data_IF_972600111356
#
_entry.id   IF_972600111356
#
_cell.length_a   1.000
_cell.length_b   1.000
_cell.length_c   1.000
_cell.angle_alpha   90.00
_cell.angle_beta   90.00
_cell.angle_gamma   90.00
#
_symmetry.space_group_name_H-M   'P 1'
#
loop_
_entity.id
_entity.type
_entity.pdbx_description
1 polymer ?
#
# COMPACT_ATOMS: atom_id res chain seq x y z
N UNK A 1 -14.39 24.32 -28.75
CA UNK A 1 -13.83 22.62 -27.92
C UNK A 1 -13.66 21.99 -28.63
N UNK A 2 -12.18 21.60 -29.20
CA UNK A 2 -12.46 20.84 -30.23
C UNK A 2 -11.46 19.36 -29.29
N UNK A 3 -11.63 18.02 -29.44
CA UNK A 3 -11.02 16.96 -28.76
C UNK A 3 -9.31 17.18 -28.70
N UNK A 4 -8.90 17.02 -30.20
CA UNK A 4 -7.89 16.96 -30.35
C UNK A 4 -7.13 18.30 -29.50
N UNK A 5 -7.57 19.12 -29.54
CA UNK A 5 -6.92 20.34 -28.31
C UNK A 5 -6.65 20.01 -27.14
N UNK A 6 -8.13 19.26 -26.70
CA UNK A 6 -8.30 18.87 -25.70
C UNK A 6 -7.17 17.87 -24.78
N UNK A 7 -7.21 16.80 -25.76
CA UNK A 7 -5.93 15.66 -25.87
C UNK A 7 -4.72 16.07 -25.54
N UNK A 8 -4.57 16.79 -26.22
CA UNK A 8 -3.08 17.27 -26.72
C UNK A 8 -2.66 18.34 -25.07
N UNK A 9 -3.37 19.11 -24.42
CA UNK A 9 -3.16 20.16 -23.30
C UNK A 9 -3.55 18.90 -21.92
N UNK A 10 -4.02 18.11 -21.98
CA UNK A 10 -4.12 16.65 -21.34
C UNK A 10 -2.95 16.13 -20.56
N UNK A 11 -2.49 15.80 -21.79
CA UNK A 11 -1.16 14.88 -22.29
C UNK A 11 0.45 15.69 -21.54
N UNK A 12 0.54 17.00 -22.25
CA UNK A 12 1.29 18.07 -21.39
C UNK A 12 1.47 18.26 -20.02
N UNK A 13 -0.13 18.39 -19.89
CA UNK A 13 -0.15 18.41 -18.22
C UNK A 13 0.29 17.36 -17.59
N UNK A 14 0.05 16.32 -18.17
CA UNK A 14 0.16 14.78 -17.24
C UNK A 14 2.32 14.35 -17.23
N UNK A 15 2.13 15.05 -18.28
CA UNK A 15 3.92 15.18 -18.52
C UNK A 15 4.58 16.38 -17.28
N UNK A 16 4.03 17.24 -17.04
CA UNK A 16 4.50 18.33 -15.96
C UNK A 16 4.48 17.96 -14.89
N UNK A 17 3.16 17.00 -14.12
CA UNK A 17 3.39 16.65 -13.36
C UNK A 17 3.98 15.07 -12.67
N UNK A 18 4.64 14.60 -13.75
CA UNK A 18 5.37 13.14 -13.67
C UNK A 18 6.54 13.73 -12.75
N UNK A 19 7.02 12.59 -12.10
CA UNK A 19 7.72 12.67 -11.14
C UNK A 19 9.08 11.75 -11.96
N UNK A 20 8.75 11.16 -12.86
CA UNK A 20 10.29 10.38 -13.75
C UNK A 20 10.73 11.16 -14.60
N UNK A 21 10.22 12.64 -15.09
CA UNK A 21 11.03 13.94 -15.68
C UNK A 21 11.28 14.41 -14.84
N UNK A 22 11.70 14.31 -13.21
CA UNK A 22 12.06 15.07 -12.70
C UNK A 22 11.31 16.40 -12.04
N UNK A 23 9.95 16.29 -12.47
CA UNK A 23 8.80 17.64 -12.13
C UNK A 23 8.13 16.52 -10.84
N UNK A 24 7.27 17.25 -10.56
CA UNK A 24 6.38 17.11 -9.34
C UNK A 24 5.23 18.00 -9.05
N UNK A 25 3.92 17.44 -8.18
CA UNK A 25 2.69 18.16 -7.93
C UNK A 25 3.08 18.86 -6.92
N UNK A 26 3.97 18.20 -5.71
CA UNK A 26 4.19 18.89 -4.16
C UNK A 26 5.75 18.75 -4.71
N UNK A 27 6.43 19.81 -4.42
CA UNK A 27 7.56 20.43 -4.59
C UNK A 27 8.69 20.68 -3.22
N UNK A 28 8.98 20.07 -2.65
CA UNK A 28 9.75 20.66 -1.27
C UNK A 28 11.04 21.12 -1.68
N UNK A 29 11.26 22.52 -1.14
CA UNK A 29 13.01 23.06 -1.35
C UNK A 29 13.41 22.27 0.14
N UNK A 30 14.40 21.66 -0.29
CA UNK A 30 15.22 21.90 0.58
C UNK A 30 16.53 23.12 1.26
N UNK A 31 16.61 23.33 2.36
CA UNK A 31 17.23 25.03 3.19
C UNK A 31 18.32 24.87 2.38
N UNK A 32 19.00 26.00 2.25
CA UNK A 32 20.65 26.15 1.75
C UNK A 32 21.34 26.08 2.29
N UNK A 33 21.31 25.66 4.11
CA UNK A 33 22.51 24.99 4.81
C UNK A 33 22.58 23.42 4.66
N UNK A 34 21.74 23.35 4.22
CA UNK A 34 21.98 21.46 4.07
C UNK A 34 22.28 21.47 2.74
N UNK A 35 21.64 22.09 1.39
CA UNK A 35 22.45 22.01 0.15
C UNK A 35 23.99 21.69 0.10
N UNK A 36 24.68 22.89 0.93
CA UNK A 36 25.76 23.34 1.16
C UNK A 36 26.50 22.12 1.42
N UNK A 37 25.87 21.16 1.96
CA UNK A 37 26.60 19.72 2.70
C UNK A 37 26.73 18.88 1.47
N UNK A 38 25.70 18.84 0.89
CA UNK A 38 25.74 18.21 -0.47
C UNK A 38 27.09 18.38 -1.27
N UNK A 39 27.36 19.44 -1.51
CA UNK A 39 28.66 20.13 -2.44
C UNK A 39 29.28 20.16 -1.67
N UNK A 40 29.89 20.04 -0.71
CA UNK A 40 30.96 19.81 0.20
C UNK A 40 31.57 18.72 -0.02
N UNK A 41 30.63 17.88 0.51
CA UNK A 41 30.89 15.91 0.42
C UNK A 41 31.05 15.56 -1.20
N UNK A 42 31.06 16.08 -2.05
CA UNK A 42 31.26 16.13 -3.92
C UNK A 42 32.55 16.62 -3.79
N UNK A 43 33.08 17.24 -3.34
CA UNK A 43 34.64 18.05 -3.60
C UNK A 43 35.56 17.69 -3.19
N UNK A 44 35.56 16.46 -1.69
CA UNK A 44 36.34 15.98 -1.50
C UNK A 44 37.10 14.95 -1.91
N UNK A 45 36.74 14.23 -3.16
CA UNK A 45 37.16 13.32 -3.76
C UNK A 45 38.02 13.08 -4.77
N UNK A 46 39.20 13.22 -3.85
CA UNK A 46 40.40 12.78 -4.23
C UNK A 46 40.84 11.75 -4.30
N UNK A 47 40.36 11.17 -5.27
CA UNK A 47 40.73 9.66 -6.67
C UNK A 47 40.67 8.54 -5.72
N UNK A 48 41.39 7.91 -4.40
CA UNK A 48 41.66 7.92 -4.02
C UNK A 48 41.01 6.37 -2.97
N UNK A 49 39.77 6.38 -2.39
CA UNK A 49 38.71 5.99 -1.52
C UNK A 49 36.85 6.20 -2.29
N UNK A 50 36.52 5.08 -3.24
CA UNK A 50 34.94 4.68 -3.59
C UNK A 50 34.06 4.60 -1.99
N UNK A 51 34.00 5.64 -1.35
CA UNK A 51 32.95 6.02 -0.07
C UNK A 51 32.31 6.55 -0.64
N UNK A 52 31.23 6.78 -1.76
CA UNK A 52 30.49 8.08 -1.92
C UNK A 52 29.51 8.33 -0.85
N UNK A 53 29.89 9.49 0.26
CA UNK A 53 28.93 9.60 1.41
C UNK A 53 27.52 9.76 0.92
N UNK A 54 26.48 8.95 0.73
CA UNK A 54 25.15 8.96 1.11
C UNK A 54 24.77 10.15 2.22
N UNK A 55 24.20 11.09 1.12
CA UNK A 55 23.50 11.86 2.48
C UNK A 55 21.61 11.68 2.34
N UNK A 56 21.46 10.90 4.01
CA UNK A 56 20.36 10.87 4.70
C UNK A 56 19.23 12.04 4.54
N UNK A 57 18.26 12.22 4.15
CA UNK A 57 17.33 13.20 4.50
C UNK A 57 16.23 12.88 5.45
N UNK A 58 15.76 13.33 6.55
CA UNK A 58 14.63 12.65 7.13
C UNK A 58 13.72 14.08 6.54
N UNK A 59 12.49 13.38 5.86
CA UNK A 59 11.52 14.40 5.39
C UNK A 59 9.90 13.92 6.84
N UNK A 60 8.96 14.72 6.88
CA UNK A 60 8.09 14.38 7.77
C UNK A 60 7.17 15.50 6.73
N UNK A 61 5.95 14.85 6.69
CA UNK A 61 5.02 15.98 5.72
C UNK A 61 3.49 15.32 6.58
N UNK A 62 2.80 16.36 7.40
CA UNK A 62 1.58 15.81 8.35
C UNK A 62 0.63 16.31 7.19
N UNK A 63 -0.41 15.23 7.03
CA UNK A 63 -1.27 15.88 5.79
C UNK A 63 -2.60 14.90 6.28
N UNK A 64 -3.73 15.44 6.12
CA UNK A 64 -5.28 15.08 6.14
C UNK A 64 -5.97 14.72 4.89
N UNK A 65 -6.94 13.70 4.77
CA UNK A 65 -7.72 13.58 3.59
C UNK A 65 -9.24 13.91 4.35
N UNK A 66 -9.63 14.60 3.82
CA UNK A 66 -11.27 15.26 3.91
C UNK A 66 -12.09 14.50 2.47
N UNK A 67 -13.03 13.24 2.97
CA UNK A 67 -13.81 12.42 1.90
C UNK A 67 -13.17 12.22 1.03
N UNK A 68 -12.35 11.39 0.61
CA UNK A 68 -11.62 11.27 -0.78
C UNK A 68 -12.96 10.54 -1.63
N UNK A 69 -12.57 11.18 -2.50
CA UNK A 69 -13.14 10.81 -3.71
C UNK A 69 -12.27 9.42 -4.63
N UNK A 70 -11.37 8.80 -4.39
CA UNK A 70 -10.46 7.83 -5.28
C UNK A 70 -9.21 8.16 -4.26
N UNK A 71 -8.67 6.81 -4.39
CA UNK A 71 -7.34 6.44 -3.68
C UNK A 71 -7.83 5.75 -2.47
N UNK A 72 -8.70 6.28 -1.84
CA UNK A 72 -9.13 4.90 -0.33
C UNK A 72 -10.87 5.22 -0.67
N UNK A 73 -11.17 4.02 -0.68
CA UNK A 73 -13.04 3.53 -0.43
C UNK A 73 -13.30 3.12 0.83
N UNK A 74 -14.36 3.76 1.19
CA UNK A 74 -15.05 3.54 2.38
C UNK A 74 -16.81 3.24 2.38
N UNK A 75 -16.96 2.42 2.20
CA UNK A 75 -18.17 1.36 2.43
C UNK A 75 -18.69 1.64 3.65
N UNK A 76 -20.01 2.53 3.24
CA UNK A 76 -20.60 2.54 4.38
C UNK A 76 -22.21 2.16 4.06
N UNK A 77 -23.10 1.34 4.21
CA UNK A 77 -24.48 0.89 3.96
C UNK A 77 -25.45 1.77 4.14
N UNK A 78 -26.24 2.12 3.66
CA UNK A 78 -27.45 3.17 3.91
C UNK A 78 -28.33 2.45 4.90
N UNK A 79 -27.90 1.20 5.54
CA UNK A 79 -28.78 1.35 6.98
C UNK A 79 -28.04 0.69 7.91
N UNK A 80 -29.05 1.15 8.63
CA UNK A 80 -28.17 1.33 10.05
C UNK A 80 -28.32 -0.17 11.25
N UNK A 81 -28.42 -1.05 10.68
CA UNK A 81 -28.71 -2.09 11.53
C UNK A 81 -27.49 -3.11 11.63
N UNK A 82 -27.08 -4.10 12.29
CA UNK A 82 -26.20 -4.35 13.53
C UNK A 82 -25.15 -4.83 12.58
N UNK A 83 -25.90 -5.83 11.34
CA UNK A 83 -24.72 -6.32 10.47
C UNK A 83 -24.60 -5.54 9.31
N UNK A 84 -25.33 -4.19 9.32
CA UNK A 84 -24.59 -3.17 8.27
C UNK A 84 -23.41 -2.74 9.15
N UNK A 85 -23.47 -2.06 9.92
CA UNK A 85 -22.49 -1.75 10.97
C UNK A 85 -20.54 -2.64 10.81
N UNK A 86 -21.56 -3.97 10.72
CA UNK A 86 -19.87 -4.81 10.78
C UNK A 86 -19.59 -5.05 9.07
N UNK A 87 -20.94 -4.65 8.60
CA UNK A 87 -20.10 -4.27 7.05
C UNK A 87 -18.94 -3.46 6.39
N UNK A 88 -19.32 -1.82 7.34
CA UNK A 88 -18.31 -1.00 6.89
C UNK A 88 -16.71 -1.53 7.17
N UNK A 89 -16.10 -1.42 5.70
CA UNK A 89 -14.73 -1.39 5.82
C UNK A 89 -14.46 -0.39 5.01
N UNK A 90 -13.06 0.19 5.15
CA UNK A 90 -12.24 0.83 4.29
C UNK A 90 -10.73 0.00 3.09
N UNK A 91 -10.72 0.20 1.85
CA UNK A 91 -9.74 -0.73 1.47
C UNK A 91 -9.28 0.81 0.51
N UNK A 92 -7.81 0.64 -0.02
CA UNK A 92 -7.33 1.64 -0.89
C UNK A 92 -7.54 1.01 -2.39
N UNK A 93 -7.52 1.51 -3.44
CA UNK A 93 -7.82 1.32 -4.66
C UNK A 93 -6.37 1.42 -4.93
N UNK A 94 -5.95 0.46 -6.42
CA UNK A 94 -4.94 0.49 -6.84
C UNK A 94 -4.43 1.10 -7.47
N UNK A 95 -3.43 1.67 -7.79
CA UNK A 95 -2.93 2.05 -9.24
C UNK A 95 -2.30 4.04 -8.49
N UNK A 96 -2.96 4.74 -7.46
CA UNK A 96 -3.36 5.84 -7.32
C UNK A 96 -2.97 6.14 -5.67
N UNK A 97 -1.17 5.97 -5.50
CA UNK A 97 -0.92 5.84 -4.23
C UNK A 97 -0.74 7.49 -3.46
N UNK A 98 -0.91 8.55 -4.54
CA UNK A 98 -0.90 9.58 -4.48
C UNK A 98 -2.00 10.12 -3.78
N UNK A 99 -3.31 9.82 -4.50
CA UNK A 99 -4.71 10.31 -3.53
C UNK A 99 -4.80 9.82 -2.55
N UNK A 100 -4.07 8.70 -2.01
CA UNK A 100 -4.02 8.48 -0.34
C UNK A 100 -3.25 8.76 0.27
N UNK A 101 -1.79 9.07 0.03
CA UNK A 101 -0.71 9.99 0.72
C UNK A 101 0.04 10.69 -0.49
N UNK A 102 0.87 11.76 0.42
CA UNK A 102 1.64 12.13 -0.04
C UNK A 102 3.27 11.11 -0.61
N UNK A 103 3.36 11.07 -1.74
CA UNK A 103 4.76 10.12 -2.12
C UNK A 103 5.04 10.20 -3.52
N UNK A 104 6.40 9.90 -3.68
CA UNK A 104 6.56 10.08 -5.05
C UNK A 104 5.95 8.47 -6.27
N UNK A 105 4.94 9.23 -7.15
CA UNK A 105 4.22 7.90 -7.53
C UNK A 105 4.51 7.43 -8.83
N UNK A 106 5.88 6.55 -8.84
CA UNK A 106 6.36 6.59 -9.82
C UNK A 106 6.49 4.82 -9.21
N UNK A 107 7.05 4.03 -10.47
CA UNK A 107 6.96 2.70 -10.53
C UNK A 107 8.31 2.17 -10.69
N UNK A 108 9.48 3.47 -10.72
CA UNK A 108 10.72 3.10 -10.66
C UNK A 108 11.26 3.48 -9.68
N UNK A 109 10.84 3.79 -7.92
CA UNK A 109 11.19 4.17 -6.82
C UNK A 109 10.75 3.40 -6.08
N UNK A 110 11.47 2.18 -5.78
CA UNK A 110 11.19 1.21 -4.81
C UNK A 110 11.57 1.27 -3.86
N UNK A 111 10.95 1.17 -2.39
CA UNK A 111 11.06 1.76 -1.51
C UNK A 111 10.73 0.44 0.02
N UNK A 112 11.36 0.42 1.10
CA UNK A 112 11.03 -0.43 2.18
C UNK A 112 10.26 0.27 3.17
N UNK A 113 9.02 -0.38 3.66
CA UNK A 113 7.78 0.33 4.59
C UNK A 113 7.72 0.21 5.53
N UNK A 114 7.68 1.17 6.20
CA UNK A 114 6.80 0.53 7.79
C UNK A 114 5.83 1.73 7.58
N UNK A 115 4.64 0.61 8.02
CA UNK A 115 3.21 1.16 8.11
C UNK A 115 2.57 1.02 9.23
N UNK A 116 2.30 2.23 10.00
CA UNK A 116 2.04 1.94 11.42
C UNK A 116 0.09 2.87 11.61
N UNK A 117 -0.52 2.08 11.68
CA UNK A 117 -2.40 2.70 11.37
C UNK A 117 -3.14 2.09 12.86
N UNK A 118 -3.48 3.30 13.56
CA UNK A 118 -4.56 3.12 14.76
C UNK A 118 -5.83 2.92 14.45
N UNK A 119 -6.68 1.68 15.10
CA UNK A 119 -8.24 1.98 14.88
C UNK A 119 -8.97 1.56 15.98
N UNK A 120 -10.28 1.06 15.80
CA UNK A 120 -10.99 0.76 17.06
C UNK A 120 -10.82 -0.69 17.10
N UNK A 121 -10.72 -1.08 18.48
CA UNK A 121 -10.39 -2.33 18.55
C UNK A 121 -11.18 -3.68 18.00
N UNK A 122 -12.70 -3.39 17.48
CA UNK A 122 -13.50 -4.25 16.79
C UNK A 122 -13.09 -4.36 15.94
N UNK A 123 -12.14 -3.17 14.94
CA UNK A 123 -11.56 -3.37 13.40
C UNK A 123 -10.21 -4.06 13.39
N UNK A 124 -9.74 -4.96 12.25
CA UNK A 124 -8.80 -5.95 11.97
C UNK A 124 -8.18 -4.95 10.60
N UNK A 125 -6.69 -4.52 10.77
CA UNK A 125 -6.29 -3.86 9.85
C UNK A 125 -5.36 -5.17 8.67
N UNK A 126 -5.54 -4.93 7.81
CA UNK A 126 -4.58 -5.58 6.52
C UNK A 126 -3.91 -4.83 5.73
N UNK A 127 -2.67 -4.75 5.84
CA UNK A 127 -1.72 -4.00 4.79
C UNK A 127 -0.77 -4.93 4.29
N UNK A 128 0.46 -4.28 3.45
CA UNK A 128 0.98 -4.62 2.94
C UNK A 128 2.36 -4.90 3.78
N UNK A 129 3.01 -6.39 4.23
CA UNK A 129 4.47 -6.23 4.64
C UNK A 129 4.03 -7.00 6.26
N UNK A 130 4.81 -7.65 6.85
CA UNK A 130 4.69 -8.26 7.46
C UNK A 130 3.82 -7.57 9.05
N UNK A 131 3.11 -8.50 10.58
CA UNK A 131 3.02 -7.53 11.38
C UNK A 131 3.62 -8.07 12.30
N UNK A 132 4.53 -6.55 12.39
CA UNK A 132 5.61 -6.50 13.19
C UNK A 132 4.95 -7.30 14.70
N UNK A 133 4.32 -5.88 15.00
CA UNK A 133 3.29 -5.21 16.99
C UNK A 133 2.29 -4.84 16.66
N UNK A 134 1.37 -5.19 17.32
CA UNK A 134 -0.10 -4.77 17.92
C UNK A 134 -0.09 -4.70 19.29
N UNK A 135 -0.28 -3.08 19.29
CA UNK A 135 -0.26 -2.73 21.00
C UNK A 135 -2.20 -2.19 21.03
N UNK A 136 -2.59 -2.64 22.12
CA UNK A 136 -3.88 -1.87 22.25
C UNK A 136 -3.85 -1.05 23.23
N UNK A 137 -4.14 0.29 22.86
CA UNK A 137 -4.40 1.33 23.95
C UNK A 137 -5.81 2.00 24.07
N UNK A 138 -6.31 1.81 25.40
CA UNK A 138 -7.67 2.26 25.84
C UNK A 138 -8.65 2.74 24.36
N UNK A 139 -8.92 1.15 24.31
CA UNK A 139 -10.17 0.90 23.00
C UNK A 139 -9.43 1.23 21.50
N UNK A 140 -8.35 1.46 21.43
CA UNK A 140 -7.31 1.30 20.06
C UNK A 140 -6.91 0.51 20.06
N UNK A 141 -6.76 0.06 19.03
CA UNK A 141 -5.35 -1.16 18.62
C UNK A 141 -4.47 -0.13 17.36
N UNK A 142 -3.27 -0.23 17.57
CA UNK A 142 -2.56 0.06 16.67
C UNK A 142 -1.40 -1.35 16.16
N UNK A 143 -1.27 -1.09 14.73
CA UNK A 143 -0.91 -2.20 13.98
C UNK A 143 0.28 -1.50 13.34
N UNK A 144 1.26 -2.17 13.52
CA UNK A 144 2.71 -1.73 12.72
C UNK A 144 3.10 -3.36 11.96
N UNK A 145 3.16 -2.64 10.29
CA UNK A 145 3.36 -3.21 9.30
C UNK A 145 4.91 -2.90 8.62
N UNK A 146 5.57 -4.18 8.93
CA UNK A 146 7.00 -3.81 8.03
C UNK A 146 7.51 -4.92 6.23
N UNK A 147 7.09 -3.76 5.91
CA UNK A 147 7.57 -4.51 4.19
C UNK A 147 9.10 -4.11 4.07
N UNK A 148 9.94 -5.58 4.39
CA UNK A 148 11.30 -5.89 4.36
C UNK A 148 11.84 -5.67 2.37
N UNK A 149 11.06 -6.57 1.25
CA UNK A 149 11.35 -6.25 -0.16
C UNK A 149 10.79 -5.03 -0.32
N UNK A 150 11.86 -4.21 -1.05
CA UNK A 150 11.68 -2.77 -1.74
C UNK A 150 10.05 -3.07 -2.63
N UNK A 151 9.37 -2.16 -2.70
CA UNK A 151 7.82 -2.26 -3.26
C UNK A 151 7.52 -0.33 -3.74
N UNK A 152 7.70 -0.30 -5.09
CA UNK A 152 6.89 0.95 -5.36
C UNK A 152 5.38 1.50 -4.48
N UNK A 153 5.39 2.87 -4.20
CA UNK A 153 4.19 3.40 -3.57
C UNK A 153 2.79 3.02 -3.98
N UNK A 154 2.65 2.92 -5.43
CA UNK A 154 1.65 2.60 -6.22
C UNK A 154 1.19 1.14 -5.24
N UNK A 155 2.23 0.07 -5.32
CA UNK A 155 2.03 -1.20 -4.98
C UNK A 155 1.34 -1.14 -3.23
N UNK A 156 1.71 -0.43 -2.48
CA UNK A 156 0.95 -0.74 -1.47
C UNK A 156 -0.14 -0.29 -0.72
N UNK A 157 -1.15 -1.09 0.08
CA UNK A 157 -2.42 -1.78 0.06
C UNK A 157 -2.30 -1.55 1.57
N UNK A 158 -4.14 -0.85 1.88
CA UNK A 158 -4.46 -0.93 2.80
C UNK A 158 -6.12 -1.44 3.11
N UNK A 159 -6.38 -2.11 4.10
CA UNK A 159 -7.77 -2.80 3.98
C UNK A 159 -7.77 -2.53 5.67
N UNK A 160 -9.11 -2.29 5.91
CA UNK A 160 -9.58 -2.05 7.02
C UNK A 160 -10.92 -2.15 7.35
N UNK A 161 -11.51 -3.06 8.06
CA UNK A 161 -12.87 -3.08 8.06
C UNK A 161 -13.30 -4.51 9.52
N UNK A 162 -14.16 -4.64 10.17
CA UNK A 162 -14.61 -6.19 11.12
C UNK A 162 -14.54 -7.51 10.21
N UNK A 163 -13.16 -7.33 9.97
CA UNK A 163 -12.42 -8.92 9.11
C UNK A 163 -12.54 -9.99 10.18
N UNK A 164 -12.68 -11.07 9.43
CA UNK A 164 -12.65 -12.42 10.34
C UNK A 164 -11.69 -12.88 9.18
N UNK A 165 -10.55 -13.67 9.95
CA UNK A 165 -9.29 -14.09 9.23
C UNK A 165 -9.20 -15.95 9.51
N UNK A 166 -9.37 -16.81 8.07
CA UNK A 166 -8.63 -17.96 7.98
C UNK A 166 -7.60 -17.86 7.64
N UNK A 167 -6.37 -18.72 8.11
CA UNK A 167 -5.56 -19.22 7.73
C UNK A 167 -5.47 -20.58 6.73
N UNK A 168 -4.73 -20.87 5.92
CA UNK A 168 -5.09 -21.90 5.30
C UNK A 168 -4.51 -23.21 6.14
N UNK A 169 -4.92 -24.63 6.32
CA UNK A 169 -4.65 -25.04 6.68
C UNK A 169 -3.12 -26.23 6.29
N UNK A 170 -2.65 -26.30 5.01
CA UNK A 170 -1.82 -26.53 4.18
C UNK A 170 -0.53 -25.49 4.24
N UNK A 171 -0.60 -24.29 4.24
CA UNK A 171 0.26 -23.38 4.28
C UNK A 171 0.29 -22.41 5.39
N UNK A 172 0.56 -21.71 6.24
CA UNK A 172 0.28 -21.02 7.10
C UNK A 172 0.99 -19.29 7.06
N UNK A 173 1.42 -19.60 5.30
CA UNK A 173 1.74 -18.80 5.43
C UNK A 173 0.86 -17.57 4.30
N UNK A 174 -0.29 -18.44 4.43
CA UNK A 174 -1.72 -17.29 3.68
C UNK A 174 -2.61 -17.18 4.34
N UNK A 175 -3.07 -16.06 4.37
CA UNK A 175 -4.14 -15.41 5.63
C UNK A 175 -4.93 -15.04 3.96
N UNK A 176 -5.98 -15.02 4.90
CA UNK A 176 -7.57 -14.97 4.17
C UNK A 176 -8.92 -14.07 5.21
N UNK A 177 -8.93 -13.10 4.62
CA UNK A 177 -9.73 -12.26 5.11
C UNK A 177 -11.16 -12.26 4.95
N UNK A 178 -12.56 -12.05 5.23
CA UNK A 178 -13.74 -11.51 4.82
C UNK A 178 -14.65 -10.77 5.81
N UNK A 179 -15.74 -10.42 5.33
CA UNK A 179 -16.15 -9.56 6.07
C UNK A 179 -16.89 -10.75 7.06
N UNK A 180 -17.63 -10.26 7.90
CA UNK A 180 -18.44 -10.92 9.14
C UNK A 180 -19.61 -12.08 8.45
N UNK A 181 -19.76 -13.25 8.90
CA UNK A 181 -20.58 -14.13 7.75
C UNK A 181 -20.06 -14.96 6.80
N UNK A 182 -19.14 -14.46 6.27
CA UNK A 182 -18.93 -14.84 4.95
C UNK A 182 -17.86 -16.40 5.03
N UNK A 183 -17.16 -16.76 6.60
CA UNK A 183 -16.29 -17.60 6.43
C UNK A 183 -16.13 -18.90 5.92
N UNK A 184 -17.72 -19.35 5.99
CA UNK A 184 -18.09 -20.81 5.54
C UNK A 184 -17.52 -20.44 3.51
N UNK A 185 -17.86 -19.86 3.16
CA UNK A 185 -17.48 -19.31 1.23
C UNK A 185 -15.89 -19.21 1.47
N UNK A 186 -15.51 -18.42 2.27
CA UNK A 186 -14.25 -18.51 2.49
C UNK A 186 -13.97 -19.42 2.36
N UNK A 187 -13.96 -20.23 3.46
CA UNK A 187 -12.92 -21.66 3.48
C UNK A 187 -13.26 -22.53 2.34
N UNK A 188 -14.25 -22.39 1.73
CA UNK A 188 -14.65 -23.02 0.60
C UNK A 188 -13.68 -23.00 -1.03
N UNK A 189 -13.68 -21.50 -1.03
CA UNK A 189 -12.92 -20.60 -2.06
C UNK A 189 -11.68 -20.81 -1.94
N UNK A 190 -10.85 -20.62 -0.65
CA UNK A 190 -9.44 -20.27 -0.68
C UNK A 190 -8.59 -21.59 -0.47
N UNK A 191 -9.52 -22.86 -0.04
CA UNK A 191 -8.82 -23.70 0.12
C UNK A 191 -8.05 -24.78 -1.29
N UNK A 192 -7.96 -24.12 -2.30
CA UNK A 192 -6.91 -24.32 -3.51
C UNK A 192 -6.28 -23.30 -3.45
N UNK A 193 -6.16 -22.37 -3.05
CA UNK A 193 -4.96 -21.40 -3.06
C UNK A 193 -3.45 -22.02 -3.12
N UNK A 194 -3.31 -22.62 -2.04
CA UNK A 194 -1.98 -23.15 -2.19
C UNK A 194 -1.62 -24.41 -3.38
N UNK A 195 -2.58 -25.30 -4.08
CA UNK A 195 -2.11 -25.67 -5.25
C UNK A 195 -1.58 -24.55 -5.96
N UNK A 196 -1.90 -23.75 -7.17
CA UNK A 196 -1.51 -23.00 -8.31
C UNK A 196 0.20 -22.14 -7.14
N UNK A 197 -0.03 -21.96 -6.18
CA UNK A 197 1.57 -21.22 -5.72
C UNK A 197 2.51 -22.11 -5.86
N UNK A 198 2.00 -23.17 -5.26
CA UNK A 198 3.16 -24.58 -5.35
C UNK A 198 3.46 -24.49 -6.89
N UNK A 199 2.35 -24.65 -7.79
CA UNK A 199 2.80 -25.22 -9.00
C UNK A 199 3.90 -23.58 -9.67
N UNK A 200 3.36 -22.41 -9.33
CA UNK A 200 3.88 -21.16 -9.54
C UNK A 200 5.93 -21.59 -9.57
N UNK A 201 5.86 -22.01 -7.93
CA UNK A 201 7.08 -22.02 -7.15
C UNK A 201 7.86 -23.21 -7.75
N UNK A 202 7.46 -24.13 -8.10
CA UNK A 202 8.12 -25.24 -9.10
C UNK A 202 8.25 -24.81 -10.42
N UNK A 203 7.48 -23.83 -11.42
CA UNK A 203 7.84 -23.85 -12.58
C UNK A 203 8.52 -22.69 -12.98
N UNK A 204 8.74 -21.63 -12.07
CA UNK A 204 9.83 -20.74 -11.67
C UNK A 204 11.01 -21.03 -11.14
N UNK A 205 11.63 -21.84 -10.02
CA UNK A 205 11.98 -22.77 -9.68
C UNK A 205 12.36 -21.45 -8.38
N UNK A 206 11.59 -20.73 -8.03
CA UNK A 206 11.82 -19.42 -7.07
C UNK A 206 10.53 -19.72 -5.76
N UNK A 207 10.83 -19.35 -4.52
CA UNK A 207 10.14 -19.41 -3.29
C UNK A 207 9.36 -17.49 -3.71
N UNK A 208 8.38 -17.97 -3.05
CA UNK A 208 7.26 -16.58 -2.97
C UNK A 208 8.96 -15.29 -2.01
N UNK A 209 9.02 -14.05 -2.61
CA UNK A 209 9.62 -13.07 -2.09
C UNK A 209 9.33 -13.05 -0.71
N UNK A 210 7.73 -12.76 -0.65
CA UNK A 210 7.18 -11.98 0.78
C UNK A 210 6.72 -13.94 1.75
N UNK A 211 7.07 -13.32 3.19
CA UNK A 211 6.96 -14.47 3.69
C UNK A 211 5.26 -14.43 4.41
N UNK A 212 4.37 -13.98 4.01
CA UNK A 212 3.12 -13.97 4.05
C UNK A 212 2.56 -13.68 2.67
N UNK A 213 1.38 -14.18 2.18
CA UNK A 213 0.53 -14.07 1.52
C UNK A 213 -0.41 -13.45 1.83
N UNK A 214 -1.24 -12.15 1.61
CA UNK A 214 -2.64 -12.07 2.13
C UNK A 214 -3.99 -11.46 0.89
N UNK A 215 -5.12 -12.33 1.34
CA UNK A 215 -6.31 -12.16 0.70
C UNK A 215 -7.43 -11.30 0.81
N UNK A 216 -8.00 -10.19 0.91
CA UNK A 216 -9.22 -9.64 1.38
C UNK A 216 -9.89 -9.08 0.74
N UNK A 217 -11.17 -9.68 1.27
CA UNK A 217 -12.35 -10.00 0.51
C UNK A 217 -13.68 -8.76 0.52
N UNK A 218 -13.51 -7.61 -0.18
CA UNK A 218 -14.53 -6.58 0.04
C UNK A 218 -15.62 -6.26 -1.08
N UNK A 219 -16.91 -5.67 -0.24
CA UNK A 219 -17.64 -5.78 -1.38
C UNK A 219 -17.73 -3.84 -1.48
N UNK A 220 -17.94 -4.14 -3.02
CA UNK A 220 -17.56 -3.00 -4.47
C UNK A 220 -16.72 -2.27 -4.55
N UNK A 221 -15.49 -3.06 -4.57
CA UNK A 221 -14.49 -3.20 -5.51
C UNK A 221 -14.48 -2.44 -6.91
N UNK A 222 -14.09 -1.79 -7.62
CA UNK A 222 -13.97 -1.07 -8.97
C UNK A 222 -13.48 -2.11 -9.41
N UNK A 223 -12.46 -2.87 -9.30
CA UNK A 223 -11.78 -4.14 -10.04
C UNK A 223 -11.88 -5.76 -9.63
N UNK A 224 -12.21 -6.71 -10.29
CA UNK A 224 -12.14 -8.01 -9.51
C UNK A 224 -11.14 -8.50 -8.62
N UNK A 225 -9.87 -7.89 -9.13
CA UNK A 225 -8.72 -7.97 -8.10
C UNK A 225 -7.55 -7.43 -7.87
N UNK A 226 -7.13 -6.18 -7.10
CA UNK A 226 -6.64 -5.32 -7.29
C UNK A 226 -4.94 -5.70 -6.07
N UNK A 227 -3.69 -6.27 -7.12
CA UNK A 227 -2.64 -6.51 -6.56
C UNK A 227 -1.68 -5.17 -6.01
N UNK A 228 -1.26 -6.12 -4.44
CA UNK A 228 -0.31 -5.15 -4.07
C UNK A 228 0.61 -6.09 -3.27
N UNK A 229 1.68 -5.43 -2.88
CA UNK A 229 3.04 -6.09 -2.80
C UNK A 229 2.73 -6.56 -1.28
N UNK A 230 2.76 -8.41 -1.04
CA UNK A 230 2.31 -9.30 -0.36
C UNK A 230 0.97 -9.51 -0.12
N UNK A 231 0.28 -8.68 -0.80
CA UNK A 231 -1.37 -8.95 -0.62
C UNK A 231 -2.20 -8.49 -1.93
N UNK A 232 -3.42 -9.12 -1.98
CA UNK A 232 -4.51 -8.98 -2.97
C UNK A 232 -5.46 -8.51 -2.36
N UNK A 233 -6.48 -7.77 -3.06
CA UNK A 233 -7.89 -7.10 -2.67
C UNK A 233 -8.65 -7.79 -3.44
N UNK A 234 -9.73 -8.39 -3.20
CA UNK A 234 -10.98 -9.71 -4.09
C UNK A 234 -11.99 -8.64 -3.68
N UNK A 235 -12.57 -9.13 -4.78
CA UNK A 235 -14.51 -8.71 -4.90
C UNK A 235 -15.14 -9.86 -3.89
#
# INVERSE_FOLDING_TARGET
>A
RDLQSFLKRQQRFSEYVDPDEGNGELTIFIPLHLQKQVQNSSTTDNVNNSNTSEIVYKVTIDFSLEKPESGIHFFIPDDDTKLSRLSRHLFTTGHDARLWFPCVDSYCEPATWTIEVTVEESLTVVASGELIECTTNNELKTYRFYLSTPAPAPFIGLAIGSFESVVDSNTQEIANYCLHGLLTLLTNTTSFVHEPLEYYEELLNASCQYPNYKQVFVTEPYAECVPFASMAIFK
#
